data_IF_232195443897
#
_entry.id   IF_232195443897
#
_cell.length_a   1.000
_cell.length_b   1.000
_cell.length_c   1.000
_cell.angle_alpha   90.00
_cell.angle_beta   90.00
_cell.angle_gamma   90.00
#
_symmetry.space_group_name_H-M   'P 1'
#
loop_
_entity.id
_entity.type
_entity.pdbx_description
1 polymer ?
#
# COMPACT_ATOMS: atom_id res chain seq x y z
N UNK A 1 13.14 -10.32 -1.94
CA UNK A 1 12.07 -9.97 -1.53
C UNK A 1 11.32 -11.12 -2.36
N UNK A 2 11.94 -11.46 -3.54
CA UNK A 2 11.24 -12.03 -4.81
C UNK A 2 11.19 -13.91 -4.13
N UNK A 3 12.01 -14.44 -4.11
CA UNK A 3 12.37 -15.53 -3.31
C UNK A 3 11.58 -15.95 -1.92
N UNK A 4 11.08 -14.86 -1.20
CA UNK A 4 9.62 -15.30 -0.45
C UNK A 4 8.64 -15.06 -0.85
N UNK A 5 8.44 -15.03 -1.77
CA UNK A 5 7.16 -14.54 -2.48
C UNK A 5 6.65 -16.06 -3.35
N UNK A 6 7.69 -17.11 -3.78
CA UNK A 6 7.24 -17.90 -5.03
C UNK A 6 6.67 -19.17 -3.65
N UNK A 7 5.68 -19.48 -4.34
CA UNK A 7 4.92 -20.53 -3.49
C UNK A 7 3.74 -19.88 -2.75
N UNK A 8 4.01 -18.45 -2.45
CA UNK A 8 2.87 -17.60 -1.42
C UNK A 8 1.47 -17.41 -2.22
N UNK A 9 0.27 -17.83 -1.60
CA UNK A 9 -0.59 -17.17 -2.04
C UNK A 9 -0.61 -15.45 -1.56
N UNK A 10 -0.79 -14.88 -2.62
CA UNK A 10 -0.62 -13.61 -2.38
C UNK A 10 -2.08 -12.88 -2.70
N UNK A 11 -1.90 -11.56 -2.09
CA UNK A 11 -3.67 -10.99 -2.25
C UNK A 11 -2.75 -9.44 -2.49
N UNK A 12 -3.65 -8.74 -3.29
CA UNK A 12 -3.37 -7.26 -3.33
C UNK A 12 -4.44 -6.45 -3.05
N UNK A 13 -4.81 -5.16 -2.14
CA UNK A 13 -5.35 -4.60 -1.59
C UNK A 13 -5.08 -2.84 -1.84
N UNK A 14 -6.28 -2.57 -3.19
CA UNK A 14 -5.90 -1.11 -3.45
C UNK A 14 -7.10 -0.57 -3.35
N UNK A 15 -6.26 0.50 -2.02
CA UNK A 15 -7.30 1.50 -1.18
C UNK A 15 -7.16 3.29 -2.07
N UNK A 16 -8.49 3.42 -2.50
CA UNK A 16 -8.48 4.69 -3.77
C UNK A 16 -8.56 3.96 -5.24
N UNK A 17 -9.35 2.27 -5.11
CA UNK A 17 -9.40 1.89 -6.37
C UNK A 17 -10.67 1.10 -6.74
N UNK A 18 -11.37 0.89 -7.75
CA UNK A 18 -12.47 0.33 -8.02
C UNK A 18 -12.48 -0.91 -9.36
N UNK A 19 -11.12 -0.71 -9.64
CA UNK A 19 -10.74 -1.91 -10.33
C UNK A 19 -9.01 -1.98 -10.62
N UNK A 20 -8.82 -2.95 -11.29
CA UNK A 20 -6.71 -2.96 -11.57
C UNK A 20 -6.56 -1.81 -12.10
N UNK A 21 -5.13 -1.27 -11.35
CA UNK A 21 -4.59 0.16 -12.13
C UNK A 21 -3.36 -0.94 -12.93
N UNK A 22 -2.33 -0.38 -13.20
CA UNK A 22 -1.13 -0.70 -13.88
C UNK A 22 -0.25 -1.63 -12.59
N UNK A 23 -0.29 -0.88 -11.35
CA UNK A 23 0.37 -1.94 -10.33
C UNK A 23 -0.41 -3.49 -10.09
N UNK A 24 -1.67 -3.28 -10.32
CA UNK A 24 -2.59 -4.23 -9.95
C UNK A 24 -2.81 -5.70 -11.11
N UNK A 25 -2.24 -5.14 -12.26
CA UNK A 25 -2.07 -5.85 -13.57
C UNK A 25 -0.14 -6.49 -13.05
N UNK A 26 0.49 -5.69 -13.21
CA UNK A 26 1.96 -6.03 -12.67
C UNK A 26 1.85 -7.16 -11.71
N UNK A 27 1.25 -7.01 -10.92
CA UNK A 27 1.04 -8.37 -9.28
C UNK A 27 0.35 -9.07 -9.80
N UNK A 28 -0.46 -9.00 -10.42
CA UNK A 28 -1.18 -10.04 -11.34
C UNK A 28 -0.58 -10.71 -12.04
N UNK A 29 0.33 -10.45 -13.15
CA UNK A 29 1.30 -10.96 -13.99
C UNK A 29 2.49 -11.73 -13.55
N UNK A 30 2.90 -11.00 -12.73
CA UNK A 30 4.08 -11.71 -11.98
C UNK A 30 4.20 -12.29 -10.51
N UNK A 31 2.73 -12.09 -10.24
CA UNK A 31 3.20 -12.82 -8.63
C UNK A 31 1.60 -14.09 -8.51
N UNK A 32 0.68 -13.93 -9.86
CA UNK A 32 -1.06 -14.46 -9.76
C UNK A 32 -1.59 -13.73 -8.55
N UNK A 33 -1.48 -12.72 -7.97
CA UNK A 33 -2.06 -12.12 -7.03
C UNK A 33 -3.81 -11.50 -7.60
N UNK A 34 -4.44 -12.08 -6.16
CA UNK A 34 -5.58 -11.92 -6.34
C UNK A 34 -5.66 -10.43 -5.90
N UNK A 35 -6.98 -9.83 -6.38
CA UNK A 35 -7.32 -8.60 -6.01
C UNK A 35 -8.39 -8.02 -5.59
N UNK A 36 -8.23 -7.47 -4.69
CA UNK A 36 -9.19 -6.66 -3.52
C UNK A 36 -9.42 -5.12 -4.14
N UNK A 37 -10.47 -4.21 -3.54
CA UNK A 37 -10.46 -2.64 -4.03
C UNK A 37 -11.28 -2.18 -2.92
N UNK A 38 -10.79 -0.95 -2.85
CA UNK A 38 -11.82 -0.23 -1.61
C UNK A 38 -11.67 1.24 -2.23
N UNK A 39 -12.37 1.96 -3.06
CA UNK A 39 -12.64 3.27 -3.31
C UNK A 39 -13.14 3.99 -2.13
N UNK A 40 -12.85 5.23 -2.10
CA UNK A 40 -13.12 6.14 -1.26
C UNK A 40 -14.98 6.69 -1.14
N UNK A 41 -15.49 5.90 -1.61
CA UNK A 41 -17.09 6.41 -1.68
C UNK A 41 -17.76 4.82 -1.47
N UNK A 42 -17.00 4.22 -0.95
CA UNK A 42 -17.80 3.13 -0.22
C UNK A 42 -18.35 2.71 0.82
N UNK A 43 -19.46 2.04 1.44
CA UNK A 43 -20.09 2.18 1.87
C UNK A 43 -19.13 1.73 3.41
N UNK A 44 -20.30 2.29 4.80
CA UNK A 44 -19.63 1.33 6.06
C UNK A 44 -19.99 -0.47 5.94
N UNK A 45 -18.72 -0.97 6.50
CA UNK A 45 -18.51 -2.22 6.24
C UNK A 45 -18.16 -2.74 5.48
N UNK A 46 -17.46 -1.94 4.08
CA UNK A 46 -16.68 -2.18 2.85
C UNK A 46 -15.46 -2.74 3.82
N UNK A 47 -14.58 -2.76 4.47
CA UNK A 47 -13.38 -2.74 5.18
C UNK A 47 -13.45 -4.00 6.03
N UNK A 48 -14.35 -4.04 6.39
CA UNK A 48 -14.46 -5.28 7.67
C UNK A 48 -14.83 -6.89 6.78
N UNK A 49 -15.39 -6.60 5.87
CA UNK A 49 -15.42 -7.62 4.66
C UNK A 49 -14.49 -8.60 4.24
N UNK A 50 -13.34 -7.43 3.60
CA UNK A 50 -11.93 -7.09 3.41
C UNK A 50 -11.30 -8.13 3.97
N UNK A 51 -11.49 -7.54 5.49
CA UNK A 51 -10.68 -8.23 6.10
C UNK A 51 -10.71 -9.23 6.90
N UNK A 52 -12.17 -10.03 6.58
CA UNK A 52 -12.49 -11.47 7.02
C UNK A 52 -12.21 -12.50 5.75
N UNK A 53 -11.95 -11.60 4.68
CA UNK A 53 -11.63 -12.27 3.56
C UNK A 53 -10.11 -12.76 3.49
N UNK A 54 -9.41 -11.55 4.29
CA UNK A 54 -7.71 -11.52 4.00
C UNK A 54 -6.85 -12.47 4.92
N UNK A 55 -8.08 -12.32 6.28
CA UNK A 55 -7.04 -13.16 7.39
C UNK A 55 -7.07 -13.77 7.78
N UNK A 56 -7.49 -15.66 6.62
CA UNK A 56 -6.56 -16.93 6.67
C UNK A 56 -6.39 -17.02 5.33
N UNK A 57 -6.32 -16.95 4.57
CA UNK A 57 -6.00 -17.21 3.31
C UNK A 57 -5.48 -17.06 2.16
N UNK A 58 -4.17 -16.18 2.64
CA UNK A 58 -3.03 -15.16 2.38
C UNK A 58 -1.82 -15.27 2.81
N UNK A 59 -1.18 -15.98 2.10
CA UNK A 59 0.68 -15.93 2.93
C UNK A 59 1.39 -14.47 3.10
N UNK A 60 1.16 -13.67 2.04
CA UNK A 60 2.06 -11.91 2.13
C UNK A 60 0.55 -11.17 1.61
N UNK A 61 0.43 -10.17 2.00
CA UNK A 61 -0.53 -9.55 1.09
C UNK A 61 -0.01 -7.87 0.92
N UNK A 62 -0.34 -7.46 -0.33
CA UNK A 62 0.50 -6.03 -0.60
C UNK A 62 -0.44 -5.36 -0.51
N UNK A 63 -0.57 -4.32 0.11
CA UNK A 63 -1.28 -2.99 0.15
C UNK A 63 -1.29 -1.81 -0.22
N UNK A 64 -1.65 -1.66 -1.50
CA UNK A 64 -1.74 -0.02 -2.21
C UNK A 64 -2.52 0.97 -2.10
N UNK A 65 -2.17 2.14 -1.68
CA UNK A 65 -3.13 3.35 -1.54
C UNK A 65 -2.56 4.46 -2.43
N UNK A 66 -3.98 4.86 -2.77
CA UNK A 66 -4.01 5.05 -4.68
C UNK A 66 -4.81 6.57 -4.53
N UNK A 67 -4.74 7.59 -5.54
CA UNK A 67 -5.69 7.92 -6.28
C UNK A 67 -6.09 9.57 -5.08
N UNK A 68 -5.51 9.63 -3.90
CA UNK A 68 -5.37 10.43 -2.95
C UNK A 68 -4.66 12.22 -3.34
N UNK A 69 -5.52 13.13 -3.22
CA UNK A 69 -5.01 14.56 -3.51
C UNK A 69 -4.29 14.76 -3.18
N UNK A 70 -3.27 15.71 -3.59
CA UNK A 70 -1.37 16.14 -3.83
C UNK A 70 -1.82 17.17 -2.32
N UNK A 71 -2.78 17.58 -1.46
CA UNK A 71 -2.93 18.83 -0.52
C UNK A 71 -3.70 17.64 0.49
N UNK A 72 -2.85 18.52 1.60
CA UNK A 72 -3.26 17.68 3.30
C UNK A 72 -4.99 17.73 3.40
N UNK A 73 -5.97 18.50 3.00
CA UNK A 73 -6.93 18.91 3.82
C UNK A 73 -7.97 17.95 3.62
N UNK A 74 -8.41 17.56 4.65
CA UNK A 74 -9.51 16.40 4.52
C UNK A 74 -8.89 15.45 4.65
N UNK A 75 -7.32 15.25 4.69
CA UNK A 75 -6.79 13.28 4.91
C UNK A 75 -6.52 13.55 3.25
N UNK A 76 -6.35 14.51 2.16
CA UNK A 76 -6.35 14.09 1.31
C UNK A 76 -7.17 13.67 0.44
N UNK A 77 -8.41 13.63 0.71
CA UNK A 77 -9.53 13.38 0.34
C UNK A 77 -9.80 11.46 0.39
N UNK A 78 -8.71 11.10 1.32
CA UNK A 78 -8.91 9.69 1.78
C UNK A 78 -10.30 9.19 2.78
N UNK A 79 -10.85 8.14 2.33
CA UNK A 79 -12.27 8.29 3.21
C UNK A 79 -11.70 7.59 4.63
N UNK A 80 -12.36 7.80 5.82
CA UNK A 80 -11.94 7.00 7.22
C UNK A 80 -12.27 5.28 6.83
N UNK A 81 -12.82 5.23 6.12
CA UNK A 81 -12.88 3.66 5.70
C UNK A 81 -11.77 3.09 4.90
N UNK A 82 -11.05 3.86 4.05
CA UNK A 82 -10.07 3.62 3.75
C UNK A 82 -8.55 4.08 4.59
N UNK A 83 -8.75 4.76 5.54
CA UNK A 83 -7.70 4.84 6.54
C UNK A 83 -7.96 3.85 7.75
N UNK A 84 -9.03 3.44 8.12
CA UNK A 84 -9.42 2.24 9.19
C UNK A 84 -8.62 1.36 8.26
N UNK A 85 -8.73 0.57 7.05
CA UNK A 85 -8.34 -0.74 6.53
C UNK A 85 -6.96 -0.55 6.21
N UNK A 86 -6.54 0.74 6.41
CA UNK A 86 -4.88 0.60 5.94
C UNK A 86 -4.59 0.42 7.47
N UNK A 87 -4.81 1.18 8.17
CA UNK A 87 -4.60 0.66 9.74
C UNK A 87 -4.36 -0.33 10.17
N UNK A 88 -5.55 -1.11 9.53
CA UNK A 88 -5.56 -2.47 10.25
C UNK A 88 -4.84 -3.53 10.06
N UNK A 89 -4.54 -3.68 8.67
CA UNK A 89 -3.86 -4.12 8.19
C UNK A 89 -2.44 -3.92 7.99
N UNK A 90 -1.81 -3.25 7.62
CA UNK A 90 -0.68 -2.46 7.92
C UNK A 90 0.18 -2.60 9.24
N UNK A 91 -0.37 -3.49 10.36
CA UNK A 91 0.20 -3.51 11.70
C UNK A 91 0.38 -5.31 11.59
N UNK A 92 0.39 -5.83 10.59
CA UNK A 92 0.90 -7.35 10.46
C UNK A 92 1.76 -7.30 9.86
N UNK A 93 2.93 -8.41 10.34
CA UNK A 93 4.35 -8.61 9.59
C UNK A 93 4.19 -9.04 8.02
N UNK A 94 3.13 -9.96 7.74
CA UNK A 94 2.96 -10.13 6.20
C UNK A 94 2.34 -9.41 5.42
N UNK A 95 2.29 -8.13 5.99
CA UNK A 95 1.25 -6.71 5.03
C UNK A 95 3.10 -6.29 4.29
N UNK A 96 3.03 -5.66 3.93
CA UNK A 96 3.70 -4.96 2.75
C UNK A 96 3.01 -3.97 1.99
N UNK A 97 3.18 -2.63 2.76
CA UNK A 97 2.48 -1.44 2.42
C UNK A 97 2.95 -0.69 1.46
N UNK A 98 2.35 0.14 0.26
CA UNK A 98 3.13 0.63 -1.06
C UNK A 98 1.97 2.17 -1.11
N UNK A 99 2.76 3.10 -0.99
CA UNK A 99 2.13 4.65 -0.83
C UNK A 99 2.45 5.74 -2.22
N UNK A 100 1.02 5.36 -2.81
CA UNK A 100 1.75 6.04 -3.99
C UNK A 100 0.95 7.65 -3.90
N UNK A 101 1.70 8.75 -3.92
CA UNK A 101 1.43 10.03 -4.04
C UNK A 101 2.38 10.58 -2.79
N UNK A 102 1.59 11.51 -2.17
CA UNK A 102 2.38 12.93 -0.76
C UNK A 102 2.54 11.83 0.01
N UNK A 103 4.23 11.69 0.89
CA UNK A 103 4.29 11.39 1.62
C UNK A 103 3.77 11.56 3.03
N UNK A 104 2.79 12.45 3.29
CA UNK A 104 2.38 12.86 4.40
C UNK A 104 1.28 12.57 5.07
N UNK A 105 0.80 11.70 4.06
CA UNK A 105 -0.54 10.70 4.53
C UNK A 105 0.05 9.86 5.26
N UNK A 106 1.19 9.72 5.30
CA UNK A 106 1.44 8.22 6.27
C UNK A 106 1.80 8.82 7.71
N UNK A 107 1.31 9.94 8.06
CA UNK A 107 1.18 10.63 9.37
C UNK A 107 -0.54 10.38 9.93
N UNK A 108 -1.09 9.35 9.06
CA UNK A 108 -2.25 8.51 9.51
C UNK A 108 -1.92 7.51 9.72
N UNK A 109 -0.88 6.56 9.87
CA UNK A 109 -0.78 5.59 10.07
C UNK A 109 0.46 5.28 10.55
N UNK A 110 0.57 5.21 11.91
CA UNK A 110 1.39 4.81 13.09
C UNK A 110 1.62 3.40 12.89
N UNK A 111 2.84 3.06 13.40
CA UNK A 111 2.90 1.62 13.86
C UNK A 111 2.96 0.59 12.32
N UNK A 112 2.83 1.07 11.15
CA UNK A 112 2.85 0.40 9.96
C UNK A 112 4.34 -0.62 9.80
N UNK A 113 4.20 -1.78 9.83
CA UNK A 113 5.61 -2.45 9.54
C UNK A 113 6.66 -2.73 8.92
N UNK A 114 5.59 -2.77 7.14
CA UNK A 114 6.38 -2.87 6.26
C UNK A 114 5.52 -1.91 5.46
N UNK A 115 6.87 -0.70 5.09
CA UNK A 115 6.36 0.62 4.80
C UNK A 115 7.15 1.13 3.57
N UNK A 116 6.64 1.35 2.24
CA UNK A 116 7.42 1.80 1.44
C UNK A 116 6.62 3.21 0.65
N UNK A 117 7.38 4.19 0.64
CA UNK A 117 6.86 5.43 0.13
C UNK A 117 6.67 6.09 -1.65
N UNK A 118 6.05 5.73 -2.23
CA UNK A 118 6.65 5.62 -3.82
C UNK A 118 6.36 7.04 -4.73
N UNK A 119 6.11 8.05 -3.85
CA UNK A 119 6.17 9.17 -4.33
C UNK A 119 5.24 9.88 -5.12
N UNK A 120 4.83 9.34 -6.41
CA UNK A 120 4.00 9.35 -7.33
C UNK A 120 2.81 8.62 -7.54
N UNK A 121 1.56 8.77 -7.74
CA UNK A 121 1.12 7.64 -8.29
C UNK A 121 1.03 7.18 -10.18
N UNK A 122 1.92 6.92 -10.63
CA UNK A 122 1.65 6.65 -11.97
C UNK A 122 2.28 5.59 -12.09
N UNK A 123 2.64 4.64 -13.84
CA UNK A 123 2.83 4.12 -14.00
C UNK A 123 4.50 3.73 -13.99
N UNK A 124 5.22 4.36 -14.34
CA UNK A 124 6.56 4.58 -13.89
C UNK A 124 7.12 4.22 -12.12
N UNK A 125 6.29 4.82 -11.45
CA UNK A 125 6.66 4.52 -9.70
C UNK A 125 5.85 2.93 -9.52
N UNK A 126 4.87 2.68 -10.22
CA UNK A 126 4.20 1.40 -9.70
C UNK A 126 5.19 0.17 -10.46
N UNK A 127 5.86 0.85 -11.75
CA UNK A 127 6.46 -0.63 -12.10
C UNK A 127 8.09 -0.44 -11.55
N UNK A 128 8.68 0.92 -10.80
CA UNK A 128 9.87 0.25 -9.91
C UNK A 128 9.19 -0.10 -8.65
N UNK A 129 8.06 -0.08 -8.36
CA UNK A 129 7.06 -1.06 -6.68
C UNK A 129 7.69 -2.48 -7.37
N UNK A 130 7.57 -2.52 -8.40
CA UNK A 130 6.98 -4.06 -8.37
C UNK A 130 8.62 -4.67 -8.95
N UNK A 131 9.60 -3.58 -9.55
CA UNK A 131 11.34 -3.93 -9.62
C UNK A 131 11.81 -4.34 -8.06
N UNK A 132 11.70 -3.57 -6.90
CA UNK A 132 11.61 -3.64 -5.40
C UNK A 132 11.34 -4.69 -5.27
N UNK A 133 10.27 -5.22 -5.21
CA UNK A 133 9.20 -6.22 -5.01
C UNK A 133 9.93 -7.65 -4.96
N UNK A 134 10.64 -7.78 -6.70
CA UNK A 134 10.93 -8.69 -7.50
C UNK A 134 12.91 -8.67 -7.01
N UNK A 135 13.39 -7.20 -6.13
CA UNK A 135 14.66 -7.59 -5.26
C UNK A 135 15.46 -7.07 -6.24
N UNK A 136 15.54 -6.78 -7.98
CA UNK A 136 16.05 -5.79 -8.77
C UNK A 136 16.19 -4.92 -8.55
N UNK A 137 15.76 -3.78 -7.24
CA UNK A 137 16.15 -2.88 -6.90
C UNK A 137 16.38 -3.02 -5.43
N UNK A 138 17.46 -2.38 -4.93
CA UNK A 138 17.79 -1.99 -3.57
C UNK A 138 17.96 -0.65 -2.90
N UNK A 139 16.52 -0.66 -2.37
CA UNK A 139 16.03 0.45 -1.90
C UNK A 139 17.56 1.60 -1.67
N UNK A 140 16.97 2.83 -1.73
CA UNK A 140 18.28 3.74 -1.41
C UNK A 140 17.87 4.95 -0.82
N UNK A 141 16.33 5.25 -0.75
CA UNK A 141 15.23 6.16 -0.53
C UNK A 141 15.09 6.65 0.95
N UNK A 142 15.89 8.24 1.50
CA UNK A 142 14.99 8.54 2.65
C UNK A 142 13.72 9.51 2.34
N UNK A 143 13.47 9.75 3.61
CA UNK A 143 12.26 10.91 3.89
C UNK A 143 13.41 12.04 3.24
N UNK A 144 12.59 13.01 2.48
CA UNK A 144 13.10 14.04 2.28
C UNK A 144 12.89 15.84 3.20
N UNK A 145 11.51 15.03 4.24
CA UNK A 145 10.78 16.03 4.57
C UNK A 145 10.21 14.88 6.32
N UNK A 146 10.20 15.70 7.27
CA UNK A 146 9.90 15.18 8.65
C UNK A 146 8.28 15.28 8.32
N UNK A 147 7.17 14.17 8.85
CA UNK A 147 6.22 13.89 8.58
C UNK A 147 5.72 13.42 10.06
N UNK A 148 6.52 12.99 11.27
CA UNK A 148 6.18 12.82 12.17
C UNK A 148 7.77 12.39 13.22
N UNK A 149 7.22 11.78 14.36
CA UNK A 149 8.39 11.74 15.11
C UNK A 149 8.95 10.31 14.70
N UNK A 150 7.76 9.54 14.78
CA UNK A 150 8.16 8.24 13.84
C UNK A 150 8.95 8.17 12.71
N UNK A 151 8.56 8.85 11.83
CA UNK A 151 8.94 9.36 10.62
C UNK A 151 9.38 10.61 10.25
N UNK A 152 10.58 10.97 10.65
CA UNK A 152 11.56 12.28 10.49
C UNK A 152 12.06 12.49 9.17
N UNK A 153 13.08 13.59 8.80
CA UNK A 153 13.72 13.58 7.78
C UNK A 153 14.59 12.73 8.14
N UNK A 154 15.09 12.10 7.08
CA UNK A 154 17.00 10.83 6.94
C UNK A 154 16.16 9.68 7.14
N UNK A 155 14.65 9.40 7.60
CA UNK A 155 14.18 8.07 7.40
C UNK A 155 14.24 7.63 6.87
N UNK A 156 14.21 6.07 6.62
CA UNK A 156 14.37 5.11 5.40
C UNK A 156 16.05 5.01 4.97
N UNK A 157 16.05 3.79 4.24
CA UNK A 157 17.43 3.50 3.30
C UNK A 157 17.42 3.38 2.07
#
# INVERSE_FOLDING_TARGET
MLDSLQGKRIAYVGIGLSKNNHFATLLKDNFNADSYFLNYTAGPGSADSLMNILGTQYDVVILGIHQYKKYPSANFGVSMEGINLFNALSKQENVYSFVFGNPYLISNFPDTKNLVICYEDDDLMQETALRFIQGDLVPKGTLPVTVSEQYHFGAGQ
#
